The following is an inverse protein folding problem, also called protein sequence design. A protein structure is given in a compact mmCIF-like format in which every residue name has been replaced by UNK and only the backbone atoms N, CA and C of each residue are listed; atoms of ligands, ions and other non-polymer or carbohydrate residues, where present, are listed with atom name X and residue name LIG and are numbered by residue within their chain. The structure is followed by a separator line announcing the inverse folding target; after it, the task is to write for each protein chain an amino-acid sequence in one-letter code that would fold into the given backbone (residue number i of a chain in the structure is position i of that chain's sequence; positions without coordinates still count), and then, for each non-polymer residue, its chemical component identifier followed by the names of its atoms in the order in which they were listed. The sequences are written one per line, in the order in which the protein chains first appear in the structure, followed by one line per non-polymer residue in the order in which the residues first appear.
data_IF_421944593440
#
_entry.id   IF_421944593440
#
_cell.length_a   1.000
_cell.length_b   1.000
_cell.length_c   1.000
_cell.angle_alpha   90.00
_cell.angle_beta   90.00
_cell.angle_gamma   90.00
#
_symmetry.space_group_name_H-M   'P 1'
#
loop_
_entity.id
_entity.type
_entity.pdbx_description
1 polymer ?
#
# COMPACT_ATOMS: atom_id res chain seq x y z
N UNK A 1 -15.14 15.14 -1.03
CA UNK A 1 -14.49 13.79 0.14
C UNK A 1 -14.15 12.82 -0.67
N UNK A 2 -15.28 12.17 -0.85
CA UNK A 2 -15.32 10.61 -1.63
C UNK A 2 -14.26 10.27 -2.77
N UNK A 3 -14.31 11.90 -3.95
CA UNK A 3 -13.52 11.43 -5.26
C UNK A 3 -11.75 11.91 -5.00
N UNK A 4 -11.26 12.81 -3.84
CA UNK A 4 -10.34 13.29 -3.57
C UNK A 4 -9.48 11.72 -2.60
N UNK A 5 -10.92 11.61 -2.08
CA UNK A 5 -10.26 10.11 -1.32
C UNK A 5 -9.74 8.49 -2.19
N UNK A 6 -10.80 9.05 -2.91
CA UNK A 6 -10.54 7.57 -3.80
C UNK A 6 -9.63 7.79 -4.94
N UNK A 7 -8.75 8.84 -5.62
CA UNK A 7 -7.95 9.33 -6.12
C UNK A 7 -6.81 9.57 -5.95
N UNK A 8 -6.40 9.29 -4.69
CA UNK A 8 -5.57 9.31 -3.75
C UNK A 8 -4.20 8.07 -4.06
N UNK A 9 -5.28 6.86 -4.42
CA UNK A 9 -4.33 5.63 -4.11
C UNK A 9 -4.24 5.58 -5.32
N UNK A 10 -4.91 5.77 -6.44
CA UNK A 10 -4.30 5.08 -8.04
C UNK A 10 -2.84 6.69 -7.99
N UNK A 11 -3.35 7.78 -7.43
CA UNK A 11 -1.90 8.66 -7.79
C UNK A 11 -0.95 7.99 -7.02
N UNK A 12 -1.17 6.99 -5.58
CA UNK A 12 0.21 6.53 -4.58
C UNK A 12 0.05 5.31 -5.22
N UNK A 13 -0.17 4.49 -5.96
CA UNK A 13 -0.08 3.29 -7.48
C UNK A 13 0.84 4.12 -8.26
N UNK A 14 0.26 4.60 -8.53
CA UNK A 14 1.89 5.50 -10.27
C UNK A 14 2.35 5.41 -9.31
N UNK A 15 2.95 6.79 -9.06
CA UNK A 15 3.95 6.75 -7.69
C UNK A 15 5.12 6.06 -7.13
N UNK A 16 4.29 4.87 -6.69
CA UNK A 16 5.11 3.79 -6.64
C UNK A 16 5.69 3.25 -7.27
N UNK A 17 4.66 2.63 -8.88
CA UNK A 17 5.32 1.85 -10.12
C UNK A 17 6.19 2.51 -10.77
N UNK A 18 6.37 4.57 -10.85
CA UNK A 18 6.82 4.78 -11.50
C UNK A 18 8.04 5.40 -10.65
N UNK A 19 8.30 5.48 -9.66
CA UNK A 19 9.66 5.51 -8.85
C UNK A 19 10.41 4.25 -8.30
N UNK A 20 9.94 3.56 -8.32
CA UNK A 20 10.63 1.83 -7.92
C UNK A 20 11.17 2.09 -6.56
N UNK A 21 11.16 2.94 -5.73
CA UNK A 21 11.02 3.09 -4.46
C UNK A 21 9.92 2.98 -3.65
N UNK A 22 10.50 2.41 -2.19
CA UNK A 22 9.44 2.64 -1.52
C UNK A 22 9.52 2.98 -0.05
N UNK A 23 10.80 3.95 -0.04
CA UNK A 23 10.93 4.98 0.85
C UNK A 23 9.78 5.85 0.91
N UNK A 24 9.73 6.51 2.70
CA UNK A 24 9.13 7.35 2.76
C UNK A 24 7.15 6.95 2.82
N UNK A 25 6.93 5.49 2.31
CA UNK A 25 5.52 5.31 2.77
C UNK A 25 5.51 4.30 3.87
N UNK A 26 4.34 4.31 4.51
CA UNK A 26 4.50 3.00 5.91
C UNK A 26 3.20 2.49 5.50
N UNK A 27 3.71 0.94 5.00
CA UNK A 27 3.21 -0.07 5.18
C UNK A 27 1.67 -0.47 6.31
N UNK A 28 2.40 0.37 7.59
CA UNK A 28 1.34 -0.22 8.52
C UNK A 28 0.30 0.75 8.84
N UNK A 29 0.44 2.12 7.75
CA UNK A 29 -0.78 2.52 7.72
C UNK A 29 -1.80 2.17 7.14
N UNK A 30 -1.30 1.65 5.82
CA UNK A 30 -2.36 0.76 4.62
C UNK A 30 -2.83 -0.88 5.42
N UNK A 31 -2.08 -1.48 5.71
CA UNK A 31 -2.90 -2.96 6.76
C UNK A 31 -3.58 -1.96 7.67
N UNK A 32 -3.41 -0.90 8.39
CA UNK A 32 -4.89 -0.27 9.37
C UNK A 32 -5.75 0.30 8.47
N UNK A 33 -5.50 0.49 7.13
CA UNK A 33 -6.69 1.34 6.65
C UNK A 33 -7.77 -0.18 5.35
N UNK A 34 -6.50 -0.97 5.43
CA UNK A 34 -7.37 -2.43 5.29
C UNK A 34 -8.06 -3.26 6.01
N UNK A 35 -7.63 -3.54 7.49
CA UNK A 35 -8.47 -3.97 8.55
C UNK A 35 -9.45 -2.67 8.56
N UNK A 36 -9.22 -1.77 8.62
CA UNK A 36 -10.73 -0.95 8.58
C UNK A 36 -11.52 -1.23 7.64
N UNK A 37 -11.40 -1.01 6.37
CA UNK A 37 -12.15 -1.40 5.54
C UNK A 37 -12.65 -3.03 5.63
N UNK A 38 -12.41 -3.90 6.00
CA UNK A 38 -12.65 -5.49 6.19
C UNK A 38 -13.56 -5.09 7.17
N UNK A 39 -13.77 -4.47 8.44
CA UNK A 39 -14.78 -4.15 9.45
C UNK A 39 -15.96 -3.60 8.73
N UNK A 40 -15.26 -2.10 7.71
CA UNK A 40 -16.30 -1.85 7.34
C UNK A 40 -17.42 -2.33 6.25
N UNK A 41 -16.81 -3.62 5.65
CA UNK A 41 -17.92 -4.82 5.29
C UNK A 41 -18.20 -5.21 6.42
N UNK A 42 -18.19 -5.69 7.14
CA UNK A 42 -18.54 -7.08 8.27
C UNK A 42 -19.50 -6.16 8.70
N UNK A 43 -19.98 -4.83 9.38
CA UNK A 43 -20.40 -4.10 9.44
C UNK A 43 -21.64 -3.88 8.82
N UNK A 44 -21.66 -4.17 7.20
CA UNK A 44 -22.57 -3.75 6.12
C UNK A 44 -23.34 -5.20 6.15
N UNK A 45 -22.42 -6.49 6.42
CA UNK A 45 -23.37 -7.67 6.11
C UNK A 45 -24.37 -7.82 7.51
N UNK A 46 -23.61 -7.29 8.44
CA UNK A 46 -24.71 -7.55 9.82
C UNK A 46 -25.54 -6.27 9.43
N UNK A 47 -25.68 -5.35 8.95
CA UNK A 47 -26.88 -4.72 8.97
C UNK A 47 -27.79 -4.95 7.85
N UNK A 48 -27.63 -5.61 6.82
CA UNK A 48 -28.02 -6.66 5.73
C UNK A 48 -28.53 -7.70 6.50
N UNK A 49 -28.47 -8.15 7.65
CA UNK A 49 -29.14 -9.86 8.14
C UNK A 49 -29.88 -8.94 9.64
N UNK A 50 -29.36 -8.11 9.93
CA UNK A 50 -29.84 -7.53 11.39
C UNK A 50 -30.97 -7.35 10.72
N UNK A 51 -31.25 -6.04 9.79
CA UNK A 51 -32.37 -5.45 9.29
C UNK A 51 -33.34 -6.03 7.98
N UNK A 52 -33.15 -7.69 8.21
CA UNK A 52 -33.74 -8.02 6.89
C UNK A 52 -34.15 -7.90 5.62
N UNK A 53 -32.98 -7.01 5.11
CA UNK A 53 -32.41 -6.35 3.75
C UNK A 53 -33.83 -4.84 3.83
N UNK A 54 -34.33 -4.38 4.62
CA UNK A 54 -35.39 -3.81 4.82
C UNK A 54 -34.49 -2.31 4.19
N UNK A 55 -33.73 -1.81 3.09
CA UNK A 55 -32.58 -0.57 3.31
C UNK A 55 -31.97 -0.84 1.81
N UNK A 56 -32.06 -1.86 1.27
CA UNK A 56 -31.15 -2.21 0.12
C UNK A 56 -31.75 -0.94 -1.06
N UNK A 57 -31.13 -0.38 -1.21
CA UNK A 57 -31.47 1.20 -2.21
C UNK A 57 -29.68 0.99 -2.69
N UNK A 58 -29.86 1.86 -3.87
CA UNK A 58 -28.75 2.01 -4.86
C UNK A 58 -27.33 1.81 -4.07
N UNK A 59 -27.35 2.91 -3.10
CA UNK A 59 -27.09 3.61 -2.61
C UNK A 59 -25.80 2.48 -1.65
N UNK A 60 -26.71 1.11 -0.93
CA UNK A 60 -26.04 0.37 -0.28
C UNK A 60 -24.75 -0.59 -1.74
N UNK A 61 -25.64 -1.10 -2.50
CA UNK A 61 -24.94 -1.94 -3.55
C UNK A 61 -23.75 -0.97 -4.36
N UNK A 62 -24.01 0.61 -4.16
CA UNK A 62 -22.77 1.48 -4.84
C UNK A 62 -21.30 1.51 -4.06
N UNK A 63 -22.22 1.89 -2.35
CA UNK A 63 -21.26 1.34 -1.62
C UNK A 63 -20.32 0.29 -1.06
N UNK A 64 -21.12 -0.64 -1.57
CA UNK A 64 -20.23 -2.21 -1.52
C UNK A 64 -19.30 -2.04 -2.43
N UNK A 65 -19.99 -1.96 -3.78
CA UNK A 65 -18.84 -1.81 -4.67
C UNK A 65 -17.72 -0.73 -4.33
N UNK A 66 -17.91 0.07 -4.41
CA UNK A 66 -16.84 0.99 -3.60
C UNK A 66 -15.38 0.01 -2.37
N UNK A 67 -16.08 -0.34 -1.38
CA UNK A 67 -15.55 -0.86 -0.47
C UNK A 67 -14.36 -2.14 -0.98
N UNK A 68 -15.23 -2.96 -1.81
CA UNK A 68 -14.42 -4.06 -2.66
C UNK A 68 -13.17 -3.38 -3.28
N UNK A 69 -13.44 -2.37 -4.38
CA UNK A 69 -12.48 -2.05 -4.95
C UNK A 69 -11.54 -1.05 -4.46
N UNK A 70 -11.69 -0.01 -3.13
CA UNK A 70 -10.95 0.42 -2.24
C UNK A 70 -9.81 -0.92 -1.34
N UNK A 71 -10.82 -1.95 -1.20
CA UNK A 71 -9.64 -3.42 -0.63
C UNK A 71 -8.43 -3.59 -1.94
N UNK A 72 -9.16 -4.39 -3.21
CA UNK A 72 -8.35 -4.39 -3.85
C UNK A 72 -7.52 -3.37 -4.40
N UNK A 73 -7.48 -1.90 -4.05
CA UNK A 73 -6.49 -0.94 -4.86
C UNK A 73 -5.56 -0.88 -3.35
N UNK A 74 -5.89 -1.10 -2.07
CA UNK A 74 -5.05 -1.15 -1.30
C UNK A 74 -3.87 -2.38 -1.61
N UNK A 75 -4.53 -3.48 -1.72
CA UNK A 75 -3.60 -4.81 -1.91
C UNK A 75 -2.98 -4.71 -2.92
N UNK A 76 -3.34 -3.94 -4.14
CA UNK A 76 -2.29 -3.81 -5.24
C UNK A 76 -1.36 -2.97 -4.68
N UNK A 77 -1.46 -1.91 -4.19
CA UNK A 77 -0.60 -1.27 -3.77
C UNK A 77 0.57 -1.73 -2.61
N UNK A 78 -0.20 -2.04 -1.91
CA UNK A 78 0.91 -3.27 -0.81
C UNK A 78 1.68 -4.09 -1.13
N UNK A 79 1.25 -4.64 -2.42
CA UNK A 79 1.77 -5.57 -3.54
C UNK A 79 3.45 -5.36 -3.71
N UNK A 80 3.02 -3.76 -4.62
CA UNK A 80 3.87 -3.31 -4.88
C UNK A 80 4.73 -2.52 -4.11
N UNK A 81 4.40 -2.23 -2.95
CA UNK A 81 5.49 -1.83 -2.37
C UNK A 81 6.03 -2.93 -1.89
N UNK A 82 5.78 -4.30 -1.41
CA UNK A 82 6.72 -5.38 -1.64
C UNK A 82 8.07 -5.50 -2.29
N UNK A 83 7.41 -5.14 -3.50
CA UNK A 83 8.26 -5.37 -4.84
C UNK A 83 9.46 -4.36 -4.74
N UNK A 84 9.07 -2.95 -4.56
CA UNK A 84 9.86 -2.01 -4.00
C UNK A 84 10.57 -1.85 -2.95
N UNK A 85 9.93 -2.22 -2.16
CA UNK A 85 11.21 -2.50 -0.56
C UNK A 85 12.31 -3.66 -0.96
N UNK A 86 11.85 -4.85 -1.76
CA UNK A 86 12.97 -6.05 -2.38
C UNK A 86 14.08 -4.88 -3.08
N UNK A 87 13.59 -4.17 -3.87
CA UNK A 87 14.63 -3.36 -4.89
C UNK A 87 15.37 -2.15 -4.31
N UNK A 88 14.96 -2.07 -3.51
CA UNK A 88 15.44 -0.73 -2.35
C UNK A 88 16.86 -1.17 -1.58
N UNK A 89 16.10 -2.44 -0.88
CA UNK A 89 17.16 -3.35 -0.33
C UNK A 89 18.48 -3.98 -0.89
N UNK A 90 18.05 -4.22 -2.01
CA UNK A 90 18.99 -4.63 -3.28
C UNK A 90 20.11 -3.00 -3.49
N UNK A 91 19.45 -1.93 -3.45
CA UNK A 91 20.37 -0.92 -3.79
C UNK A 91 21.26 -0.60 -2.32
N UNK A 92 20.75 -0.90 -1.37
CA UNK A 92 21.26 -0.52 -0.14
C UNK A 92 22.87 -1.66 0.02
N UNK A 93 22.17 -2.76 0.02
CA UNK A 93 23.69 -4.10 -0.16
C UNK A 93 24.62 -3.02 -1.24
N UNK A 94 24.05 -2.98 -2.33
CA UNK A 94 25.44 -2.48 -3.51
C UNK A 94 26.10 -1.19 -2.94
N UNK A 95 25.25 -0.98 -2.40
CA UNK A 95 26.04 1.12 -1.96
C UNK A 95 27.16 0.41 -0.65
N UNK A 96 26.41 -0.18 0.07
CA UNK A 96 26.85 -0.62 1.58
C UNK A 96 28.49 -1.31 0.98
N UNK A 97 28.31 -2.72 0.18
CA UNK A 97 29.62 -3.52 -0.36
C UNK A 97 30.69 -2.10 -0.98
N UNK A 98 29.89 -1.21 -1.82
CA UNK A 98 30.65 -0.28 -2.72
C UNK A 98 31.74 0.28 -1.75
N UNK A 99 30.82 0.99 -0.66
CA UNK A 99 31.89 1.71 0.61
C UNK A 99 32.70 0.85 1.48
N UNK A 100 32.52 0.06 1.41
CA UNK A 100 33.91 -1.47 2.10
C UNK A 100 34.76 -1.50 1.07
N UNK A 101 34.52 -1.51 -0.18
CA UNK A 101 35.44 -1.92 -1.48
C UNK A 101 36.43 -0.57 -1.19
N UNK A 102 35.53 0.75 -1.14
CA UNK A 102 36.92 1.51 -1.33
C UNK A 102 37.37 2.23 -0.25
N UNK A 103 36.65 1.82 0.94
CA UNK A 103 37.33 1.99 2.34
C UNK A 103 38.17 1.05 2.59
N UNK A 104 38.36 0.02 1.94
CA UNK A 104 39.82 -1.04 2.19
C UNK A 104 41.04 -0.46 1.10
N UNK A 105 40.77 -0.35 -0.01
CA UNK A 105 41.65 0.13 -1.19
C UNK A 105 42.30 1.48 -0.41
N UNK A 106 41.35 2.60 -0.20
CA UNK A 106 42.44 3.82 0.82
C UNK A 106 43.03 3.52 2.11
N UNK A 107 43.35 2.38 2.26
CA UNK A 107 43.65 1.76 3.53
C UNK A 107 45.09 1.15 3.05
N UNK A 108 44.78 0.58 1.77
CA UNK A 108 46.23 -0.26 1.20
C UNK A 108 46.96 0.86 0.80
N UNK A 109 46.62 2.06 0.23
CA UNK A 109 47.35 2.67 -0.51
C UNK A 109 48.04 4.28 0.22
N UNK A 110 47.57 3.62 1.70
CA UNK A 110 48.54 4.42 2.57
C UNK A 110 49.82 3.39 3.42
N UNK A 111 49.71 2.47 3.43
CA UNK A 111 50.75 1.65 3.98
C UNK A 111 51.76 1.19 2.92
#
# INVERSE_FOLDING_TARGET
MILCFGLSWPISIYRSYVSRTAKGKSIFFEVFLWIGYVFGIARKFMQYSIAGGTGLNFLFYLGLVFYFLNIVEISIDMALYFRNAKLDRERENTIAVNEEVITEEVAEDKE
#
